data_IF_174019219277
#
_entry.id   IF_174019219277
#
_cell.length_a   1.000
_cell.length_b   1.000
_cell.length_c   1.000
_cell.angle_alpha   90.00
_cell.angle_beta   90.00
_cell.angle_gamma   90.00
#
_symmetry.space_group_name_H-M   'P 1'
#
loop_
_entity.id
_entity.type
_entity.pdbx_description
1 polymer ?
#
# COMPACT_ATOMS: atom_id res chain seq x y z
N UNK A 1 34.25 -2.23 -3.36
CA UNK A 1 33.95 -1.00 -3.39
C UNK A 1 32.46 -1.06 -3.30
N UNK A 2 31.92 -1.04 -1.80
CA UNK A 2 30.44 -0.80 -1.77
C UNK A 2 29.92 0.61 -1.59
N UNK A 3 29.01 1.16 -2.22
CA UNK A 3 28.17 1.78 -2.52
C UNK A 3 27.60 1.64 -1.13
N UNK A 4 27.65 1.92 -0.36
CA UNK A 4 26.11 2.42 0.66
C UNK A 4 24.94 3.80 0.42
N UNK A 5 24.26 3.41 -0.48
CA UNK A 5 23.20 3.95 -0.96
C UNK A 5 22.16 4.31 0.69
N UNK A 6 22.58 5.88 0.76
CA UNK A 6 21.70 6.35 2.09
C UNK A 6 20.47 6.31 1.93
N UNK A 7 19.54 6.13 2.92
CA UNK A 7 17.98 5.94 2.54
C UNK A 7 17.17 7.52 2.07
N UNK A 8 17.40 7.83 1.03
CA UNK A 8 17.33 9.14 0.36
C UNK A 8 15.64 9.34 1.70
N UNK A 9 15.66 10.32 1.84
CA UNK A 9 14.13 11.18 2.74
C UNK A 9 13.02 11.07 1.79
N UNK A 10 11.97 10.59 2.27
CA UNK A 10 10.88 10.01 1.34
C UNK A 10 10.36 11.81 0.76
N UNK A 11 10.19 12.36 0.05
CA UNK A 11 10.21 13.32 -0.32
C UNK A 11 8.36 13.14 -1.01
N UNK A 12 7.91 13.40 -0.66
CA UNK A 12 6.21 13.51 -0.87
C UNK A 12 5.43 14.72 -1.63
N UNK A 13 5.51 14.70 -2.65
CA UNK A 13 5.18 16.36 -3.11
C UNK A 13 3.81 16.62 -3.26
N UNK A 14 2.98 17.63 -3.18
CA UNK A 14 1.68 17.94 -2.51
C UNK A 14 0.72 16.72 -3.12
N UNK A 15 -0.14 16.19 -2.56
CA UNK A 15 -0.60 14.84 -2.45
C UNK A 15 -2.02 14.57 -3.26
N UNK A 16 -2.45 16.23 -3.47
CA UNK A 16 -3.56 16.34 -4.49
C UNK A 16 -4.49 17.15 -3.74
N UNK A 17 -4.75 18.57 -4.87
CA UNK A 17 -5.62 19.79 -4.67
C UNK A 17 -7.08 19.55 -5.62
N UNK A 18 -7.73 19.61 -4.07
CA UNK A 18 -9.61 19.93 -4.76
C UNK A 18 -9.81 20.52 -6.33
N UNK A 19 -9.92 20.28 -7.29
CA UNK A 19 -10.16 20.97 -8.47
C UNK A 19 -11.85 21.35 -8.24
N UNK A 20 -11.94 21.09 -7.67
CA UNK A 20 -14.07 20.69 -7.78
C UNK A 20 -14.65 20.22 -8.90
N UNK A 21 -13.71 19.50 -9.33
CA UNK A 21 -14.19 18.32 -10.54
C UNK A 21 -14.33 17.14 -10.18
N UNK A 22 -15.34 16.75 -9.89
CA UNK A 22 -15.75 15.23 -9.58
C UNK A 22 -15.24 14.34 -10.08
N UNK A 23 -14.83 14.26 -11.08
CA UNK A 23 -14.02 13.22 -11.66
C UNK A 23 -12.49 13.50 -12.05
N UNK A 24 -12.16 14.82 -12.10
CA UNK A 24 -10.72 14.63 -12.02
C UNK A 24 -10.41 14.43 -10.52
N UNK A 25 -10.89 14.62 -9.39
CA UNK A 25 -10.75 14.31 -8.24
C UNK A 25 -10.81 12.67 -7.60
N UNK A 26 -11.25 12.17 -8.23
CA UNK A 26 -11.50 10.69 -8.35
C UNK A 26 -10.68 9.73 -9.12
N UNK A 27 -10.04 10.43 -9.92
CA UNK A 27 -8.41 10.02 -10.81
C UNK A 27 -7.31 10.58 -9.90
N UNK A 28 -7.19 11.56 -9.13
CA UNK A 28 -6.76 11.83 -8.42
C UNK A 28 -6.20 10.52 -7.01
N UNK A 29 -7.59 10.55 -6.90
CA UNK A 29 -7.38 9.26 -5.74
C UNK A 29 -6.91 7.97 -6.30
N UNK A 30 -7.41 7.75 -7.82
CA UNK A 30 -7.02 6.06 -8.00
C UNK A 30 -5.47 6.57 -8.30
N UNK A 31 -5.20 7.63 -8.53
CA UNK A 31 -3.31 7.83 -8.91
C UNK A 31 -2.93 7.64 -7.39
N UNK A 32 -3.64 8.29 -6.22
CA UNK A 32 -2.75 7.52 -4.80
C UNK A 32 -2.81 6.83 -4.60
N UNK A 33 -4.10 5.51 -4.91
CA UNK A 33 -4.04 4.56 -4.50
C UNK A 33 -3.09 3.55 -5.12
N UNK A 34 -2.51 3.96 -6.36
CA UNK A 34 -1.34 3.00 -7.34
C UNK A 34 -0.26 3.47 -6.69
N UNK A 35 -0.15 4.55 -5.99
CA UNK A 35 1.16 4.25 -5.43
C UNK A 35 1.61 3.44 -4.07
N UNK A 36 0.07 2.15 -3.90
CA UNK A 36 0.67 1.67 -3.08
C UNK A 36 1.16 0.64 -3.43
N UNK A 37 1.24 0.27 -4.89
CA UNK A 37 1.45 -0.80 -5.87
C UNK A 37 3.23 -0.16 -5.91
N UNK A 38 3.45 0.53 -6.21
CA UNK A 38 5.10 1.13 -6.30
C UNK A 38 6.01 1.02 -5.25
N UNK A 39 5.29 1.50 -3.80
CA UNK A 39 5.83 2.07 -2.59
C UNK A 39 6.19 0.25 -2.04
N UNK A 40 7.68 0.28 -2.20
CA UNK A 40 8.24 -0.95 -1.27
C UNK A 40 8.11 -1.39 -0.02
N UNK A 41 7.98 -2.28 1.04
CA UNK A 41 7.88 -2.44 2.69
C UNK A 41 9.31 -1.92 2.81
N UNK A 42 9.55 -1.04 3.66
CA UNK A 42 10.74 0.19 4.61
C UNK A 42 11.13 -1.27 5.07
N UNK A 43 10.50 -2.50 5.70
CA UNK A 43 11.44 -3.30 6.93
C UNK A 43 12.36 -4.48 6.02
N UNK A 44 11.81 -4.57 4.80
CA UNK A 44 12.63 -5.46 3.97
C UNK A 44 13.68 -4.55 3.07
N UNK A 45 12.86 -3.42 2.68
CA UNK A 45 14.66 -2.03 2.15
C UNK A 45 15.28 -2.60 3.28
N UNK A 46 15.41 -1.89 4.71
CA UNK A 46 16.24 -2.13 5.79
C UNK A 46 16.90 -2.95 5.64
N UNK A 47 16.31 -4.26 5.32
CA UNK A 47 17.02 -5.94 5.62
C UNK A 47 17.72 -5.71 4.31
N UNK A 48 17.93 -4.81 2.92
CA UNK A 48 18.78 -5.26 2.37
C UNK A 48 17.90 -6.23 1.43
N UNK A 49 17.14 -6.69 1.48
CA UNK A 49 16.48 -7.84 0.56
C UNK A 49 15.99 -7.32 -0.70
N UNK A 50 16.47 -8.67 -1.54
CA UNK A 50 16.17 -8.19 -2.94
C UNK A 50 14.60 -8.65 -3.73
N UNK A 51 14.21 -7.32 -4.31
CA UNK A 51 12.49 -7.46 -4.37
C UNK A 51 11.43 -7.48 -3.67
N UNK A 52 11.55 -6.55 -2.84
CA UNK A 52 10.61 -6.70 -1.48
C UNK A 52 9.50 -6.30 -1.99
N UNK A 53 8.66 -6.89 -1.61
CA UNK A 53 7.01 -6.99 -1.44
C UNK A 53 6.77 -5.45 -1.54
N UNK A 54 5.78 -5.01 -2.26
CA UNK A 54 4.62 -3.31 -2.02
C UNK A 54 3.85 -3.83 -1.03
N UNK A 55 3.27 -2.67 -0.55
CA UNK A 55 2.14 -2.28 0.22
C UNK A 55 0.85 -3.38 -0.30
N UNK A 56 0.82 -3.00 -1.08
CA UNK A 56 -0.56 -3.62 -1.96
C UNK A 56 -0.76 -5.06 -2.10
N UNK A 57 0.61 -5.36 -2.29
CA UNK A 57 1.00 -6.94 -2.41
C UNK A 57 0.87 -7.60 -1.45
N UNK A 58 1.25 -6.96 0.15
CA UNK A 58 1.16 -7.25 1.40
C UNK A 58 -0.47 -7.02 1.72
N UNK A 59 -1.08 -6.05 1.38
CA UNK A 59 -2.65 -5.84 1.77
C UNK A 59 -3.52 -7.09 1.25
N UNK A 60 -3.20 -7.45 -0.29
CA UNK A 60 -4.17 -8.33 -0.85
C UNK A 60 -3.62 -9.60 0.13
N UNK A 61 -2.57 -10.25 0.59
CA UNK A 61 -2.47 -11.60 1.13
C UNK A 61 -2.60 -11.23 2.62
N UNK A 62 -3.07 -10.01 3.38
CA UNK A 62 -3.78 -10.13 4.42
C UNK A 62 -5.12 -10.57 4.26
N UNK A 63 -5.73 -9.63 3.17
CA UNK A 63 -7.60 -9.43 2.71
C UNK A 63 -7.22 -11.42 2.55
N UNK A 64 -6.43 -12.38 1.78
CA UNK A 64 -6.59 -13.43 1.23
C UNK A 64 -6.73 -14.23 3.11
N UNK A 65 -5.61 -14.19 3.51
CA UNK A 65 -5.42 -14.91 5.00
C UNK A 65 -6.94 -14.55 5.90
N UNK A 66 -7.44 -13.41 6.01
CA UNK A 66 -8.76 -13.08 6.53
C UNK A 66 -10.29 -13.36 5.99
N UNK A 67 -9.95 -14.15 4.75
CA UNK A 67 -11.32 -14.58 3.99
C UNK A 67 -10.62 -16.50 4.38
N UNK A 68 -10.25 -16.82 4.93
CA UNK A 68 -9.37 -18.34 4.89
C UNK A 68 -9.34 -18.45 6.11
N UNK A 69 -9.61 -17.61 7.23
CA UNK A 69 -10.03 -17.95 8.73
C UNK A 69 -11.76 -18.50 8.76
N UNK A 70 -11.46 -19.13 10.07
CA UNK A 70 -12.57 -20.74 10.07
C UNK A 70 -13.27 -20.07 11.74
N UNK A 71 -13.33 -18.54 11.90
CA UNK A 71 -14.21 -18.07 12.90
C UNK A 71 -15.50 -17.68 12.44
N UNK A 72 -16.16 -18.55 13.00
CA UNK A 72 -17.65 -18.10 12.15
C UNK A 72 -18.35 -17.04 13.07
N UNK A 73 -18.10 -16.11 14.45
CA UNK A 73 -18.84 -15.20 14.89
C UNK A 73 -17.93 -13.65 14.18
N UNK A 74 -17.85 -13.66 13.52
CA UNK A 74 -16.47 -12.70 12.69
C UNK A 74 -16.88 -12.34 10.82
N UNK A 75 -17.79 -11.23 10.65
CA UNK A 75 -17.66 -11.10 9.36
C UNK A 75 -16.71 -10.70 8.51
N UNK A 76 -16.55 -11.33 7.20
CA UNK A 76 -16.12 -11.75 6.88
C UNK A 76 -15.57 -10.12 5.95
N UNK A 77 -16.99 -10.06 4.83
CA UNK A 77 -16.38 -8.89 3.98
C UNK A 77 -15.71 -7.92 4.77
N UNK A 78 -16.44 -7.38 6.17
CA UNK A 78 -15.96 -6.45 7.11
C UNK A 78 -14.31 -6.83 7.30
N UNK A 79 -13.89 -7.80 7.49
CA UNK A 79 -12.54 -7.86 8.04
C UNK A 79 -11.54 -7.75 6.17
N UNK A 80 -11.93 -7.90 5.32
CA UNK A 80 -11.42 -7.98 4.22
C UNK A 80 -11.32 -6.25 3.68
N UNK A 81 -12.15 -5.53 4.40
CA UNK A 81 -12.57 -4.00 3.79
C UNK A 81 -11.43 -3.67 4.77
N UNK A 82 -10.89 -3.81 5.95
CA UNK A 82 -10.48 -3.58 7.65
C UNK A 82 -8.86 -3.97 6.67
N UNK A 83 -8.70 -5.22 5.88
CA UNK A 83 -7.32 -5.26 5.14
C UNK A 83 -6.82 -4.29 3.96
N UNK A 84 -7.67 -3.81 3.13
CA UNK A 84 -7.56 -2.67 1.67
C UNK A 84 -8.01 -1.57 2.25
N UNK A 85 -8.17 -1.29 3.39
CA UNK A 85 -8.58 0.39 3.40
C UNK A 85 -8.16 0.73 4.92
#
# INVERSE_FOLDING_TARGET
MTEQSSPGKRVFPPLYVPTGDVDTDRLAFFHVLQRLKTQKRTGWINRNIPNPESIADHMYRMAILAMCTSDASLDIPKRVLHCLL
#
